data_IF_911037645742
#
_entry.id   IF_911037645742
#
_cell.length_a   1.000
_cell.length_b   1.000
_cell.length_c   1.000
_cell.angle_alpha   90.00
_cell.angle_beta   90.00
_cell.angle_gamma   90.00
#
_symmetry.space_group_name_H-M   'P 1'
#
loop_
_entity.id
_entity.type
_entity.pdbx_description
1 polymer ?
#
# COMPACT_ATOMS: atom_id res chain seq x y z
N UNK A 1 36.11 -18.46 -29.76
CA UNK A 1 34.86 -19.52 -30.09
C UNK A 1 33.63 -18.38 -28.92
N UNK A 2 32.84 -18.34 -29.03
CA UNK A 2 31.75 -17.89 -30.43
C UNK A 2 30.73 -19.30 -29.35
N UNK A 3 29.97 -19.11 -29.01
CA UNK A 3 28.86 -19.52 -28.85
C UNK A 3 27.67 -18.58 -28.84
N UNK A 4 25.99 -18.05 -28.99
CA UNK A 4 25.39 -17.07 -29.51
C UNK A 4 24.26 -16.87 -28.76
N UNK A 5 24.23 -15.33 -28.53
CA UNK A 5 22.76 -14.60 -28.24
C UNK A 5 21.81 -14.19 -29.22
N UNK A 6 21.25 -15.28 -29.05
CA UNK A 6 19.42 -14.90 -29.89
C UNK A 6 19.32 -13.80 -29.54
N UNK A 7 19.24 -12.81 -30.53
CA UNK A 7 18.56 -11.53 -31.01
C UNK A 7 17.11 -11.60 -31.05
N UNK A 8 15.86 -12.36 -30.71
CA UNK A 8 14.61 -11.64 -31.13
C UNK A 8 13.83 -11.61 -30.21
N UNK A 9 13.34 -10.08 -30.35
CA UNK A 9 12.25 -9.45 -29.39
C UNK A 9 12.96 -7.98 -28.72
N UNK A 10 13.24 -6.94 -29.36
CA UNK A 10 12.94 -5.72 -29.11
C UNK A 10 12.57 -4.65 -30.51
N UNK A 11 11.05 -4.39 -30.20
CA UNK A 11 10.73 -3.14 -31.00
C UNK A 11 11.15 -1.64 -31.13
N UNK A 12 11.51 -1.19 -31.80
CA UNK A 12 10.61 0.56 -32.59
C UNK A 12 11.46 1.17 -31.85
N UNK A 13 12.74 1.94 -31.60
CA UNK A 13 12.82 3.37 -31.00
C UNK A 13 14.02 3.88 -31.49
N UNK A 14 14.67 2.71 -32.55
CA UNK A 14 15.89 3.07 -32.48
C UNK A 14 15.53 3.67 -34.41
N UNK A 15 14.52 3.42 -34.92
CA UNK A 15 14.38 4.15 -36.50
C UNK A 15 13.91 4.89 -37.02
N UNK A 16 13.50 5.89 -35.88
CA UNK A 16 12.83 7.08 -35.97
C UNK A 16 14.18 8.29 -36.30
N UNK A 17 15.30 8.25 -35.62
CA UNK A 17 16.72 9.10 -35.65
C UNK A 17 17.73 9.42 -36.88
N UNK A 18 17.08 8.58 -37.75
CA UNK A 18 17.15 8.28 -39.32
C UNK A 18 17.26 9.04 -40.42
N UNK A 19 15.63 8.91 -40.65
CA UNK A 19 14.76 9.85 -41.10
C UNK A 19 14.79 11.75 -41.40
N UNK A 20 15.17 11.83 -39.89
CA UNK A 20 15.54 13.24 -39.80
C UNK A 20 16.62 14.55 -39.75
N UNK A 21 17.23 12.61 -40.16
CA UNK A 21 18.58 13.42 -40.48
C UNK A 21 19.30 13.63 -42.29
N UNK A 22 18.21 13.72 -42.74
CA UNK A 22 18.43 13.55 -44.30
C UNK A 22 17.82 14.37 -45.04
N UNK A 23 17.20 15.25 -44.69
CA UNK A 23 16.45 16.83 -45.35
C UNK A 23 16.66 17.83 -44.92
N UNK A 24 18.06 18.05 -44.71
CA UNK A 24 18.36 19.46 -44.30
C UNK A 24 19.38 19.74 -45.53
N UNK A 25 19.11 19.52 -46.70
CA UNK A 25 20.31 20.36 -47.70
C UNK A 25 19.41 20.14 -48.95
N UNK A 26 18.68 20.62 -48.79
CA UNK A 26 18.41 21.65 -50.58
C UNK A 26 17.09 22.52 -50.67
N UNK A 27 17.26 23.18 -51.28
CA UNK A 27 16.34 24.48 -51.79
C UNK A 27 14.85 24.89 -51.14
N UNK A 28 14.92 25.84 -51.07
CA UNK A 28 13.92 27.07 -51.96
C UNK A 28 12.70 27.14 -50.33
N UNK A 29 12.38 28.53 -50.56
CA UNK A 29 11.54 29.43 -50.08
C UNK A 29 10.16 28.82 -50.59
N UNK A 30 9.24 28.13 -50.17
CA UNK A 30 8.23 27.98 -50.29
C UNK A 30 7.41 28.37 -49.08
N UNK A 31 6.26 29.38 -49.26
CA UNK A 31 5.34 29.59 -48.48
C UNK A 31 4.45 28.94 -47.67
N UNK A 32 4.39 28.98 -46.64
CA UNK A 32 3.50 28.41 -45.35
C UNK A 32 2.05 28.48 -45.93
N UNK A 33 1.26 27.85 -46.58
CA UNK A 33 0.11 27.78 -46.74
C UNK A 33 -0.70 26.18 -46.80
N UNK A 34 -0.74 25.66 -45.21
CA UNK A 34 -0.99 24.43 -45.30
C UNK A 34 -1.97 24.23 -43.64
N UNK A 35 -2.76 24.15 -43.86
CA UNK A 35 -3.85 23.64 -43.09
C UNK A 35 -3.09 22.30 -42.18
N UNK A 36 -3.29 22.72 -40.89
CA UNK A 36 -2.43 21.98 -39.83
C UNK A 36 -3.75 20.93 -39.81
N UNK A 37 -3.62 19.54 -39.74
CA UNK A 37 -5.38 18.38 -39.27
C UNK A 37 -5.00 18.75 -37.93
N UNK A 38 -6.05 18.43 -37.12
CA UNK A 38 -5.87 18.29 -35.66
C UNK A 38 -6.08 16.85 -35.26
N UNK A 39 -4.63 16.47 -35.23
CA UNK A 39 -4.69 14.92 -35.13
C UNK A 39 -4.28 15.36 -33.54
N UNK A 40 -5.50 14.98 -32.84
CA UNK A 40 -5.43 14.59 -31.40
C UNK A 40 -4.79 13.25 -31.21
N UNK A 41 -3.62 13.64 -30.71
CA UNK A 41 -3.05 11.87 -30.58
C UNK A 41 -3.84 10.85 -29.32
N UNK A 42 -4.27 10.12 -29.66
CA UNK A 42 -5.51 9.26 -28.48
C UNK A 42 -4.19 8.45 -28.56
N UNK A 43 -3.47 8.63 -27.66
CA UNK A 43 -2.42 7.80 -26.36
C UNK A 43 -3.63 6.78 -26.26
N UNK A 44 -3.29 5.18 -26.93
CA UNK A 44 -3.71 4.11 -26.43
C UNK A 44 -3.97 4.20 -24.57
N UNK A 45 -5.27 3.80 -25.24
CA UNK A 45 -5.67 3.26 -23.57
C UNK A 45 -5.69 2.13 -22.60
N UNK A 46 -4.58 1.23 -23.27
CA UNK A 46 -4.52 0.16 -22.38
C UNK A 46 -3.23 0.11 -21.65
N UNK A 47 -3.05 1.88 -21.42
CA UNK A 47 -2.11 2.16 -20.11
C UNK A 47 -2.98 2.25 -19.27
N UNK A 48 -3.58 2.34 -19.11
CA UNK A 48 -4.86 3.15 -18.21
C UNK A 48 -5.45 2.33 -16.81
N UNK A 49 -4.21 1.55 -16.16
CA UNK A 49 -3.98 1.20 -15.09
C UNK A 49 -3.01 1.67 -14.11
N UNK A 50 -3.00 3.25 -14.45
CA UNK A 50 -2.09 3.97 -13.56
C UNK A 50 -2.65 3.61 -11.76
N UNK A 51 -1.72 3.29 -11.37
CA UNK A 51 -1.83 3.22 -9.81
C UNK A 51 -2.61 4.25 -9.06
N UNK A 52 -3.23 3.97 -8.13
CA UNK A 52 -4.02 5.23 -7.35
C UNK A 52 -2.59 6.30 -6.77
N UNK A 53 -2.07 5.61 -6.58
CA UNK A 53 -0.37 6.57 -5.57
C UNK A 53 -0.33 7.34 -6.83
N UNK A 54 0.34 6.74 -8.37
CA UNK A 54 0.68 7.90 -9.34
C UNK A 54 -0.62 8.80 -9.72
N UNK A 55 -1.72 8.70 -9.73
CA UNK A 55 -2.74 9.61 -9.78
C UNK A 55 -2.69 10.51 -8.64
N UNK A 56 -2.25 10.21 -7.17
CA UNK A 56 -2.44 11.14 -6.40
C UNK A 56 -1.16 11.75 -6.48
N UNK A 57 -0.08 11.58 -6.74
CA UNK A 57 0.96 12.18 -7.22
C UNK A 57 0.97 13.18 -8.38
N UNK A 58 0.47 12.88 -8.95
CA UNK A 58 0.05 13.86 -9.83
C UNK A 58 -0.47 15.16 -9.67
N UNK A 59 -1.76 14.90 -9.55
CA UNK A 59 -2.48 16.08 -8.11
C UNK A 59 -1.81 16.61 -7.71
N UNK A 60 -0.90 16.22 -6.67
CA UNK A 60 -0.03 16.56 -5.59
C UNK A 60 1.12 17.57 -6.01
N UNK A 61 1.86 17.13 -7.51
CA UNK A 61 2.49 18.03 -8.33
C UNK A 61 1.89 19.32 -8.68
N UNK A 62 0.69 18.95 -9.29
CA UNK A 62 -0.21 20.00 -9.82
C UNK A 62 -0.57 21.23 -8.51
N UNK A 63 -1.25 21.17 -7.89
CA UNK A 63 -1.33 21.29 -6.49
C UNK A 63 0.11 22.46 -5.63
N UNK A 64 1.18 21.75 -5.74
CA UNK A 64 2.59 21.92 -4.98
C UNK A 64 2.67 23.55 -6.12
N UNK A 65 2.44 23.43 -7.28
CA UNK A 65 3.00 24.13 -8.76
C UNK A 65 2.32 25.54 -8.28
N UNK A 66 1.16 25.20 -8.74
CA UNK A 66 -0.24 26.01 -8.77
C UNK A 66 -0.11 27.00 -7.10
N UNK A 67 0.05 26.40 -6.04
CA UNK A 67 0.30 27.08 -4.92
C UNK A 67 1.70 27.95 -4.71
N UNK A 68 2.35 27.67 -5.74
CA UNK A 68 4.10 28.61 -5.81
C UNK A 68 3.88 29.27 -6.75
N UNK A 69 3.03 29.53 -7.54
CA UNK A 69 3.26 30.50 -8.82
C UNK A 69 2.09 31.35 -8.53
N UNK A 70 0.86 31.40 -7.37
CA UNK A 70 -0.11 31.42 -7.54
C UNK A 70 -1.39 31.54 -8.35
N UNK A 71 -1.52 29.90 -8.77
CA UNK A 71 -2.24 29.83 -10.26
C UNK A 71 -3.86 29.79 -9.95
N UNK A 72 -4.86 30.08 -10.51
CA UNK A 72 -5.84 29.40 -10.16
C UNK A 72 -6.01 27.63 -9.74
N UNK A 73 -5.92 27.50 -8.90
CA UNK A 73 -5.99 25.78 -8.08
C UNK A 73 -7.03 24.72 -9.13
N UNK A 74 -8.35 25.62 -8.73
CA UNK A 74 -9.37 25.28 -9.63
C UNK A 74 -9.42 24.41 -11.05
N UNK A 75 -8.80 25.64 -11.89
CA UNK A 75 -8.54 24.79 -12.87
C UNK A 75 -8.03 24.08 -13.85
N UNK A 76 -6.70 24.36 -12.93
CA UNK A 76 -5.77 23.05 -13.42
C UNK A 76 -6.20 22.21 -12.47
N UNK A 77 -6.78 21.94 -11.26
CA UNK A 77 -7.23 20.37 -11.01
C UNK A 77 -8.97 20.34 -12.16
N UNK A 78 -9.11 20.73 -12.66
CA UNK A 78 -10.36 20.47 -13.76
C UNK A 78 -9.67 20.10 -14.72
N UNK A 79 -8.46 20.73 -15.40
CA UNK A 79 -7.25 19.97 -16.44
C UNK A 79 -7.14 18.97 -16.16
N UNK A 80 -6.90 18.53 -15.12
CA UNK A 80 -6.33 17.08 -14.59
C UNK A 80 -7.23 16.26 -14.57
N UNK A 81 -8.46 16.65 -13.94
CA UNK A 81 -9.26 15.89 -14.26
C UNK A 81 -10.01 15.08 -16.06
N UNK A 82 -9.44 16.21 -16.81
CA UNK A 82 -9.97 15.97 -18.68
C UNK A 82 -8.72 15.21 -19.03
N UNK A 83 -7.82 14.89 -17.97
CA UNK A 83 -6.44 13.62 -18.84
C UNK A 83 -6.82 12.10 -18.06
N UNK A 84 -7.83 12.42 -16.84
CA UNK A 84 -8.73 11.18 -16.12
C UNK A 84 -9.56 10.24 -16.66
N UNK A 85 -9.91 9.40 -16.41
CA UNK A 85 -11.61 8.36 -16.43
C UNK A 85 -11.70 7.95 -15.36
N UNK A 86 -13.36 7.28 -15.47
CA UNK A 86 -13.77 6.48 -14.38
C UNK A 86 -14.26 7.21 -12.92
N UNK A 87 -14.02 6.70 -11.86
CA UNK A 87 -14.41 7.02 -10.51
C UNK A 87 -13.27 8.43 -10.35
N UNK A 88 -12.05 8.47 -10.78
CA UNK A 88 -11.00 9.53 -10.25
C UNK A 88 -11.15 10.35 -11.05
N UNK A 89 -11.84 10.96 -12.03
CA UNK A 89 -12.39 11.86 -13.15
C UNK A 89 -12.99 13.15 -11.90
N UNK A 90 -14.40 11.51 -11.53
CA UNK A 90 -15.38 12.72 -10.94
C UNK A 90 -15.09 13.09 -9.46
N UNK A 91 -13.94 11.94 -8.92
CA UNK A 91 -13.23 13.04 -7.69
C UNK A 91 -12.99 13.93 -7.76
N UNK A 92 -12.25 14.48 -9.08
CA UNK A 92 -11.11 15.22 -9.17
C UNK A 92 -12.18 17.24 -9.83
N UNK A 93 -13.20 16.80 -10.17
CA UNK A 93 -14.55 17.66 -11.00
C UNK A 93 -15.23 17.78 -9.40
N UNK A 94 -15.37 17.19 -8.41
CA UNK A 94 -16.13 17.85 -7.28
C UNK A 94 -14.91 18.43 -6.61
N UNK A 95 -13.72 18.17 -6.57
CA UNK A 95 -12.72 18.84 -6.34
C UNK A 95 -12.60 20.22 -6.74
N UNK A 96 -12.66 20.31 -8.21
CA UNK A 96 -12.14 21.68 -8.96
C UNK A 96 -13.78 22.37 -8.85
N UNK A 97 -14.66 21.48 -8.88
CA UNK A 97 -16.10 22.73 -8.18
C UNK A 97 -16.08 23.48 -6.98
N UNK A 98 -15.61 22.92 -6.02
CA UNK A 98 -15.22 23.17 -4.24
C UNK A 98 -14.40 24.18 -4.44
N UNK A 99 -13.02 24.56 -4.97
CA UNK A 99 -11.99 25.16 -5.39
C UNK A 99 -12.81 26.90 -5.90
N UNK A 100 -13.64 26.46 -7.15
CA UNK A 100 -14.51 27.26 -8.09
C UNK A 100 -15.44 27.94 -6.79
N UNK A 101 -16.14 27.06 -5.69
CA UNK A 101 -16.82 28.03 -4.83
C UNK A 101 -16.10 28.65 -4.01
N UNK A 102 -15.20 28.63 -3.70
CA UNK A 102 -13.82 29.66 -3.10
C UNK A 102 -13.88 28.78 -1.56
N UNK A 103 -14.24 27.64 -1.45
CA UNK A 103 -13.23 26.61 -0.47
C UNK A 103 -12.18 26.70 -0.46
N UNK A 104 -11.89 26.99 0.66
CA UNK A 104 -10.21 26.60 0.75
C UNK A 104 -9.88 25.50 0.46
N UNK A 105 -8.23 25.30 0.12
CA UNK A 105 -7.72 23.92 -0.88
C UNK A 105 -7.86 22.81 0.21
N UNK A 106 -7.86 23.32 1.95
CA UNK A 106 -7.93 22.24 2.85
C UNK A 106 -8.49 21.59 3.36
N UNK A 107 -10.09 22.66 3.47
CA UNK A 107 -11.07 22.27 3.27
C UNK A 107 -12.03 21.37 2.13
N UNK A 108 -11.88 21.72 0.68
CA UNK A 108 -11.73 20.90 -0.54
C UNK A 108 -11.70 19.67 -0.45
N UNK A 109 -10.11 19.39 -0.04
CA UNK A 109 -9.56 17.90 0.15
C UNK A 109 -10.67 17.41 1.19
N UNK A 110 -10.90 18.01 2.31
CA UNK A 110 -11.47 16.86 3.24
C UNK A 110 -12.60 16.73 2.89
N UNK A 111 -13.36 17.08 2.15
CA UNK A 111 -14.80 17.15 1.32
C UNK A 111 -15.05 16.44 -0.18
N UNK A 112 -13.97 15.47 -0.22
CA UNK A 112 -13.30 14.68 -1.66
C UNK A 112 -12.40 13.92 -1.17
N UNK A 113 -12.73 12.78 -0.62
CA UNK A 113 -11.84 11.87 -0.07
C UNK A 113 -11.67 11.00 -1.13
N UNK A 114 -10.31 10.29 -0.92
CA UNK A 114 -9.98 9.58 -1.80
C UNK A 114 -9.29 10.41 -2.98
N UNK A 115 -9.35 11.79 -3.10
CA UNK A 115 -8.46 12.42 -4.12
C UNK A 115 -7.09 12.62 -3.40
N UNK A 116 -6.93 12.70 -2.71
CA UNK A 116 -5.55 12.50 -1.99
C UNK A 116 -5.26 10.98 -0.94
N UNK A 117 -4.48 10.78 -0.53
CA UNK A 117 -4.39 9.79 0.43
C UNK A 117 -4.51 11.05 1.85
N UNK A 118 -5.14 9.81 2.81
CA UNK A 118 -5.87 10.43 4.08
C UNK A 118 -4.67 11.21 4.81
N UNK A 119 -2.83 10.98 4.96
CA UNK A 119 -1.61 10.98 5.29
C UNK A 119 -1.61 12.38 4.74
N UNK A 120 -1.73 12.59 3.53
CA UNK A 120 -1.21 13.62 2.47
C UNK A 120 -1.97 14.89 2.86
N UNK A 121 -3.55 14.77 3.27
CA UNK A 121 -4.44 15.23 3.57
C UNK A 121 -4.22 16.43 4.90
N UNK A 122 -3.65 14.97 5.46
CA UNK A 122 -3.77 15.55 6.68
C UNK A 122 -2.14 16.46 6.92
N UNK A 123 -0.94 15.83 6.08
CA UNK A 123 -0.13 16.73 6.26
C UNK A 123 -0.47 18.35 5.18
N UNK A 124 -0.82 18.70 4.28
CA UNK A 124 -1.71 19.67 3.68
C UNK A 124 -2.34 20.59 4.54
N UNK A 125 -3.16 20.33 5.34
CA UNK A 125 -3.44 20.66 6.58
C UNK A 125 -2.80 21.32 7.64
N UNK A 126 -1.52 20.30 8.03
CA UNK A 126 -0.81 20.86 9.12
C UNK A 126 -0.05 22.04 8.50
N UNK A 127 0.60 21.71 7.27
CA UNK A 127 1.44 22.75 6.58
C UNK A 127 0.84 23.76 6.06
N UNK A 128 -0.41 24.07 6.15
CA UNK A 128 -1.39 25.39 6.14
C UNK A 128 -1.02 26.02 7.25
N UNK A 129 -2.14 25.33 8.67
CA UNK A 129 -1.90 25.72 9.61
C UNK A 129 -0.22 26.68 10.30
N UNK A 130 0.48 25.50 10.51
CA UNK A 130 1.99 25.72 10.59
C UNK A 130 2.32 26.72 9.70
N UNK A 131 1.81 27.27 8.55
CA UNK A 131 2.57 28.09 7.69
C UNK A 131 3.92 27.64 6.70
N UNK A 132 3.85 26.59 6.71
CA UNK A 132 5.08 25.47 6.42
C UNK A 132 4.81 24.85 4.90
N UNK A 133 3.47 25.49 4.40
CA UNK A 133 2.87 24.49 3.41
C UNK A 133 3.60 24.33 1.93
N UNK A 134 4.77 25.23 1.76
CA UNK A 134 5.43 25.13 0.99
C UNK A 134 6.45 23.98 0.85
N UNK A 135 7.38 24.17 2.17
CA UNK A 135 8.17 23.01 2.95
C UNK A 135 7.68 21.21 2.78
N UNK A 136 6.53 21.66 3.32
CA UNK A 136 5.28 20.28 3.33
C UNK A 136 5.73 19.53 2.14
N UNK A 137 4.81 20.63 0.83
CA UNK A 137 5.09 20.31 -0.72
C UNK A 137 5.92 19.49 -0.97
N UNK A 138 7.70 20.26 -0.79
CA UNK A 138 8.55 19.58 -0.96
C UNK A 138 9.04 18.49 -0.50
N UNK A 139 8.56 18.11 0.65
CA UNK A 139 8.94 16.79 1.63
C UNK A 139 7.60 16.04 1.02
N UNK A 140 6.46 16.27 0.78
CA UNK A 140 5.49 14.70 0.39
C UNK A 140 6.03 14.71 -1.21
N UNK A 141 6.64 15.36 -1.58
CA UNK A 141 7.09 15.03 -3.45
C UNK A 141 8.85 14.79 -3.45
N UNK A 142 9.23 14.58 -2.41
CA UNK A 142 11.11 14.00 -2.23
C UNK A 142 10.62 12.77 -2.02
N UNK A 143 9.30 12.44 -0.99
CA UNK A 143 9.11 10.85 -1.04
C UNK A 143 8.53 10.06 -1.92
N UNK A 144 10.04 9.09 -1.74
CA UNK A 144 9.59 8.02 -2.98
C UNK A 144 8.71 7.21 -2.94
N UNK A 145 7.82 6.50 -4.29
CA UNK A 145 6.24 5.94 -4.50
C UNK A 145 6.72 4.97 -3.60
N UNK A 146 7.66 4.28 -3.72
CA UNK A 146 7.79 2.47 -3.54
C UNK A 146 7.99 2.37 -2.11
N UNK A 147 8.22 3.51 -1.26
CA UNK A 147 8.01 3.69 0.43
C UNK A 147 6.83 3.52 1.06
N UNK A 148 5.49 4.05 0.52
CA UNK A 148 4.53 4.21 1.70
C UNK A 148 3.45 3.89 1.17
N UNK A 149 3.18 3.15 -0.42
CA UNK A 149 1.78 2.90 -1.15
C UNK A 149 2.00 1.72 -1.90
N UNK A 150 2.89 0.97 -2.35
CA UNK A 150 3.24 0.29 -2.82
C UNK A 150 3.91 -0.84 -2.17
N UNK A 151 3.42 -1.82 -1.84
CA UNK A 151 4.31 -3.31 -1.43
C UNK A 151 5.28 -3.74 -2.91
N UNK A 152 6.00 -3.54 -2.64
CA UNK A 152 7.39 -3.80 -3.68
C UNK A 152 6.80 -4.58 -4.52
N UNK A 153 7.29 -4.17 -5.82
CA UNK A 153 7.42 -5.36 -6.79
C UNK A 153 6.83 -6.72 -6.26
N UNK A 154 8.39 -7.48 -5.24
CA UNK A 154 8.30 -8.11 -4.75
C UNK A 154 7.47 -9.23 -3.72
N UNK A 155 6.78 -7.50 -2.90
CA UNK A 155 5.64 -7.84 -2.31
C UNK A 155 4.37 -8.31 -3.12
N UNK A 156 4.06 -7.64 -4.12
CA UNK A 156 2.94 -7.40 -4.67
C UNK A 156 3.28 -9.09 -5.17
N UNK A 157 4.32 -9.55 -5.71
CA UNK A 157 4.27 -11.13 -6.07
C UNK A 157 4.23 -11.94 -5.34
N UNK A 158 4.76 -11.59 -4.09
CA UNK A 158 4.54 -12.62 -2.74
C UNK A 158 3.07 -12.63 -2.77
N UNK A 159 1.93 -11.85 -2.64
CA UNK A 159 1.01 -11.71 -2.60
C UNK A 159 0.48 -12.41 -3.55
N UNK A 160 0.39 -12.71 -4.64
CA UNK A 160 -0.36 -13.15 -5.88
C UNK A 160 0.65 -15.20 -6.22
N UNK A 161 1.54 -15.05 -5.65
CA UNK A 161 1.78 -16.44 -5.29
C UNK A 161 1.31 -17.04 -4.01
N UNK A 162 0.83 -15.84 -2.77
CA UNK A 162 -0.09 -16.50 -1.89
C UNK A 162 -0.85 -17.07 -1.76
N UNK A 163 -1.94 -16.21 -2.76
CA UNK A 163 -3.33 -16.10 -3.39
C UNK A 163 -3.40 -17.70 -4.56
N UNK A 164 -2.54 -17.92 -5.41
CA UNK A 164 -2.06 -18.83 -6.40
C UNK A 164 -2.15 -19.85 -5.46
N UNK A 165 -1.39 -20.31 -4.49
CA UNK A 165 -0.93 -21.30 -3.72
C UNK A 165 -2.46 -21.91 -2.69
N UNK A 166 -3.01 -20.84 -2.25
CA UNK A 166 -4.19 -21.10 -1.75
C UNK A 166 -5.11 -21.71 -2.64
N UNK A 167 -5.67 -20.88 -4.06
CA UNK A 167 -6.11 -21.78 -4.85
C UNK A 167 -5.87 -23.22 -5.04
N UNK A 168 -4.65 -23.20 -5.02
CA UNK A 168 -3.85 -24.52 -5.55
C UNK A 168 -4.71 -25.26 -4.26
N UNK A 169 -4.35 -24.85 -2.89
CA UNK A 169 -4.43 -25.84 -1.64
C UNK A 169 -6.28 -26.57 -2.15
N UNK A 170 -6.91 -25.13 -2.13
CA UNK A 170 -8.13 -25.57 -1.72
C UNK A 170 -8.66 -26.55 -3.40
N UNK A 171 -8.51 -26.72 -4.19
CA UNK A 171 -8.65 -27.07 -5.60
C UNK A 171 -7.85 -28.90 -4.94
N UNK A 172 -6.53 -29.02 -4.44
CA UNK A 172 -5.84 -30.58 -4.43
C UNK A 172 -7.17 -30.85 -2.84
N UNK A 173 -7.22 -30.23 -2.10
CA UNK A 173 -8.01 -30.80 -1.02
C UNK A 173 -9.83 -31.27 -1.07
N UNK A 174 -10.17 -29.71 -1.96
CA UNK A 174 -11.30 -30.41 -2.87
C UNK A 174 -11.45 -31.71 -3.48
N UNK A 175 -10.57 -32.01 -4.24
CA UNK A 175 -10.54 -32.97 -5.14
C UNK A 175 -10.26 -34.51 -4.17
N UNK A 176 -9.36 -34.08 -3.61
CA UNK A 176 -9.31 -35.48 -1.92
C UNK A 176 -10.45 -35.97 -1.51
N UNK A 177 -11.48 -34.97 -1.12
CA UNK A 177 -12.58 -34.71 -0.43
C UNK A 177 -13.37 -35.29 -1.23
N UNK A 178 -14.14 -34.93 -2.57
CA UNK A 178 -15.20 -35.23 -3.05
C UNK A 178 -14.97 -36.50 -4.07
N UNK A 179 -13.51 -37.15 -4.13
CA UNK A 179 -13.17 -38.19 -5.43
C UNK A 179 -12.79 -39.46 -4.71
N UNK A 180 -11.72 -39.16 -3.45
CA UNK A 180 -11.08 -40.06 -2.94
C UNK A 180 -11.45 -40.61 -1.81
N UNK A 181 -12.12 -39.61 -0.75
CA UNK A 181 -12.68 -39.86 0.28
C UNK A 181 -13.75 -40.90 0.23
N UNK A 182 -14.58 -40.54 -0.89
CA UNK A 182 -16.32 -41.78 -0.84
C UNK A 182 -15.94 -42.55 -1.69
N UNK A 183 -14.51 -43.35 -2.34
CA UNK A 183 -14.07 -44.30 -2.51
C UNK A 183 -13.43 -45.18 -2.03
N UNK A 184 -12.85 -44.56 -0.65
CA UNK A 184 -12.59 -45.33 0.38
C UNK A 184 -13.39 -45.66 1.46
N UNK A 185 -14.47 -44.57 1.63
CA UNK A 185 -15.86 -45.43 2.44
C UNK A 185 -16.40 -46.55 1.51
N UNK A 186 -16.10 -46.52 0.07
CA UNK A 186 -16.90 -47.68 -0.68
C UNK A 186 -16.13 -49.01 -0.34
N UNK A 187 -14.96 -48.78 -0.18
CA UNK A 187 -14.06 -50.35 0.44
C UNK A 187 -14.26 -50.04 1.30
N UNK A 188 -13.88 -49.08 2.53
CA UNK A 188 -14.44 -49.72 3.82
C UNK A 188 -15.82 -50.12 3.96
N UNK A 189 -16.83 -50.22 3.57
CA UNK A 189 -18.26 -50.80 3.84
C UNK A 189 -18.05 -52.08 3.56
N UNK A 190 -17.44 -52.62 2.31
CA UNK A 190 -17.30 -53.79 1.47
C UNK A 190 -16.93 -54.74 2.00
N UNK A 191 -15.30 -54.37 2.92
CA UNK A 191 -14.81 -55.45 3.77
C UNK A 191 -15.10 -55.23 5.21
N UNK A 192 -16.32 -54.50 5.44
CA UNK A 192 -16.95 -54.54 7.06
C UNK A 192 -16.00 -53.69 7.73
N UNK A 193 -14.53 -53.12 7.10
CA UNK A 193 -13.74 -52.36 7.94
C UNK A 193 -14.02 -51.31 8.94
N UNK A 194 -13.67 -51.26 9.90
CA UNK A 194 -14.02 -50.21 11.19
C UNK A 194 -12.90 -49.11 11.03
N UNK A 195 -12.88 -47.86 10.04
CA UNK A 195 -12.05 -46.68 9.75
C UNK A 195 -11.50 -46.36 11.14
N UNK A 196 -10.39 -46.14 10.54
CA UNK A 196 -8.62 -45.84 11.44
C UNK A 196 -9.66 -44.56 12.27
N UNK A 197 -8.71 -43.95 13.46
CA UNK A 197 -9.07 -42.33 13.77
C UNK A 197 -8.47 -41.35 12.48
N UNK A 198 -7.58 -41.88 12.22
CA UNK A 198 -7.47 -40.76 11.63
C UNK A 198 -8.24 -40.92 10.08
N UNK A 199 -8.75 -41.13 9.70
CA UNK A 199 -10.07 -41.28 8.31
C UNK A 199 -11.38 -40.92 8.78
N UNK A 200 -11.65 -41.17 10.63
CA UNK A 200 -12.76 -40.56 10.97
C UNK A 200 -12.76 -39.23 11.03
N UNK A 201 -11.28 -38.80 11.31
CA UNK A 201 -10.97 -37.15 11.76
C UNK A 201 -11.35 -36.49 10.71
N UNK A 202 -10.45 -37.09 9.50
CA UNK A 202 -10.44 -36.67 8.04
C UNK A 202 -12.02 -36.32 7.17
N UNK A 203 -12.92 -37.32 7.43
CA UNK A 203 -14.21 -37.54 7.26
C UNK A 203 -15.00 -36.21 8.43
N UNK A 204 -14.76 -36.01 9.19
CA UNK A 204 -15.39 -34.79 10.04
C UNK A 204 -14.50 -33.69 9.67
N UNK A 205 -13.67 -33.55 9.12
CA UNK A 205 -13.06 -32.66 8.44
C UNK A 205 -13.55 -31.96 6.88
N UNK A 206 -13.86 -33.11 6.20
CA UNK A 206 -13.97 -33.07 4.46
C UNK A 206 -15.93 -32.14 4.95
N UNK A 207 -16.74 -33.49 5.78
CA UNK A 207 -18.00 -32.91 6.22
C UNK A 207 -18.18 -31.24 6.20
N UNK A 208 -17.28 -30.92 7.21
CA UNK A 208 -17.27 -29.63 7.40
C UNK A 208 -16.70 -28.85 6.17
N UNK A 209 -15.99 -28.91 5.68
CA UNK A 209 -15.56 -28.26 4.71
C UNK A 209 -16.56 -27.82 3.71
N UNK A 210 -17.15 -29.25 3.30
CA UNK A 210 -18.30 -29.37 1.86
C UNK A 210 -19.33 -27.93 2.53
N UNK A 211 -20.06 -28.40 4.07
CA UNK A 211 -21.08 -27.28 4.36
C UNK A 211 -20.31 -25.80 4.51
N UNK A 212 -19.01 -25.61 4.27
CA UNK A 212 -18.35 -24.13 4.13
C UNK A 212 -17.96 -23.75 3.10
N UNK A 213 -18.14 -24.59 1.86
CA UNK A 213 -17.12 -25.03 0.94
C UNK A 213 -17.41 -23.17 -0.28
N UNK A 214 -18.80 -22.86 0.03
CA UNK A 214 -18.96 -21.64 -0.35
C UNK A 214 -18.00 -20.31 0.13
N UNK A 215 -18.45 -20.76 1.64
CA UNK A 215 -17.91 -18.98 2.12
C UNK A 215 -16.18 -19.11 1.89
N UNK A 216 -15.68 -20.58 2.20
CA UNK A 216 -14.09 -20.27 1.97
C UNK A 216 -13.98 -19.97 0.83
N UNK A 217 -14.73 -19.95 -0.58
CA UNK A 217 -14.29 -19.23 -1.83
C UNK A 217 -15.02 -18.19 -1.58
N UNK A 218 -15.70 -17.36 -1.22
CA UNK A 218 -16.46 -16.46 -1.02
C UNK A 218 -15.62 -15.37 0.08
N UNK A 219 -14.65 -15.91 0.60
CA UNK A 219 -13.90 -15.68 1.85
C UNK A 219 -12.38 -14.81 0.50
N UNK A 220 -12.32 -16.02 0.03
CA UNK A 220 -10.97 -16.14 -0.96
C UNK A 220 -10.96 -15.21 -2.38
N UNK A 221 -11.78 -15.07 -2.31
CA UNK A 221 -12.63 -14.25 -3.23
C UNK A 221 -12.83 -12.49 -3.15
N UNK A 222 -12.96 -12.30 -1.68
CA UNK A 222 -13.16 -11.23 -0.99
C UNK A 222 -11.96 -10.67 -0.39
N UNK A 223 -11.05 -11.90 0.05
CA UNK A 223 -9.24 -11.28 -0.19
C UNK A 223 -8.57 -11.03 -1.01
N UNK A 224 -8.83 -11.73 -2.38
CA UNK A 224 -8.53 -11.39 -3.73
C UNK A 224 -8.75 -10.09 -3.66
N UNK A 225 -10.89 -9.43 -3.81
CA UNK A 225 -11.01 -8.19 -4.25
C UNK A 225 -10.60 -7.08 -2.70
N UNK A 226 -10.15 -7.77 -1.69
CA UNK A 226 -9.47 -6.74 -1.48
C UNK A 226 -8.07 -6.53 -1.16
N UNK A 227 -6.83 -7.60 -1.92
CA UNK A 227 -5.69 -7.07 -2.23
C UNK A 227 -5.80 -6.03 -3.58
N UNK A 228 -6.46 -6.69 -4.78
CA UNK A 228 -6.60 -6.06 -5.66
C UNK A 228 -7.07 -4.50 -5.40
N UNK A 229 -8.38 -4.29 -4.67
CA UNK A 229 -8.86 -3.00 -4.76
C UNK A 229 -8.24 -2.11 -4.41
N UNK A 230 -7.15 -1.95 -3.52
CA UNK A 230 -6.54 -0.85 -3.15
C UNK A 230 -7.32 -0.77 -1.41
N UNK A 231 -8.17 -1.38 -0.98
CA UNK A 231 -8.59 -1.44 0.42
C UNK A 231 -7.86 -2.16 1.10
N UNK A 232 -6.95 -2.55 0.74
CA UNK A 232 -6.07 -3.59 1.61
C UNK A 232 -5.54 -1.98 2.75
N UNK A 233 -5.38 -1.10 1.87
CA UNK A 233 -4.98 0.05 2.42
C UNK A 233 -5.55 0.67 3.43
N UNK A 234 -6.36 0.73 3.04
CA UNK A 234 -7.56 0.75 4.26
C UNK A 234 -7.70 -0.16 5.19
N UNK A 235 -7.93 -1.26 5.46
CA UNK A 235 -8.16 -2.24 5.84
C UNK A 235 -7.24 -2.63 7.01
N UNK A 236 -6.02 -2.65 6.35
CA UNK A 236 -4.23 -2.93 6.69
C UNK A 236 -4.38 -1.45 7.75
N UNK A 237 -4.80 -0.41 7.62
CA UNK A 237 -4.59 0.74 8.38
C UNK A 237 -5.26 0.79 9.68
N UNK A 238 -6.78 -0.15 9.52
CA UNK A 238 -7.63 0.27 10.53
C UNK A 238 -7.90 -1.08 11.47
N UNK A 239 -7.55 -2.36 10.53
CA UNK A 239 -7.49 -3.97 11.27
C UNK A 239 -6.27 -4.49 11.98
N UNK A 240 -5.27 -3.73 10.89
CA UNK A 240 -3.89 -5.12 11.44
C UNK A 240 -2.98 -3.43 12.13
N UNK A 241 -3.50 -2.18 11.90
CA UNK A 241 -2.77 -0.95 12.79
C UNK A 241 -3.04 -1.53 14.39
N UNK A 242 -4.30 -1.54 14.81
CA UNK A 242 -5.15 -0.96 15.99
C UNK A 242 -4.96 -2.18 17.00
N UNK A 243 -4.52 -3.53 16.65
CA UNK A 243 -4.55 -4.52 17.77
C UNK A 243 -3.44 -5.35 17.85
N UNK A 244 -2.71 -5.52 17.07
CA UNK A 244 -1.86 -6.73 17.00
C UNK A 244 -0.02 -6.50 16.79
N UNK A 245 0.10 -5.06 17.11
CA UNK A 245 1.78 -5.07 16.29
C UNK A 245 2.12 -3.12 17.31
N UNK A 246 2.59 -3.31 18.29
CA UNK A 246 3.69 -2.52 18.97
C UNK A 246 4.62 -1.92 17.77
N UNK A 247 5.11 -2.51 16.11
CA UNK A 247 5.75 -2.05 15.21
C UNK A 247 4.86 -0.93 14.12
N UNK A 248 3.14 -0.86 14.49
CA UNK A 248 2.06 -0.15 14.08
C UNK A 248 2.68 1.56 14.53
N UNK A 249 2.77 1.67 15.82
CA UNK A 249 3.16 3.30 16.49
C UNK A 249 4.45 3.24 16.06
N UNK A 250 5.22 2.78 15.23
CA UNK A 250 6.73 3.34 14.71
C UNK A 250 6.53 4.00 13.67
N UNK A 251 5.74 2.89 12.72
CA UNK A 251 5.44 3.85 11.24
C UNK A 251 4.46 5.19 11.79
N UNK A 252 3.59 5.81 13.07
CA UNK A 252 3.13 6.57 12.62
C UNK A 252 4.03 7.47 13.32
N UNK A 253 4.78 7.27 14.03
CA UNK A 253 6.04 7.94 14.81
C UNK A 253 6.78 8.65 13.61
N UNK A 254 6.74 7.86 12.40
CA UNK A 254 7.77 8.17 10.95
C UNK A 254 7.33 9.39 10.75
N UNK A 255 5.88 9.18 10.15
CA UNK A 255 4.78 10.04 9.79
C UNK A 255 5.08 11.67 10.41
N UNK A 256 4.37 11.55 11.65
CA UNK A 256 4.38 12.52 12.88
C UNK A 256 5.93 13.73 12.67
N UNK A 257 7.17 12.79 12.93
CA UNK A 257 8.34 13.46 12.86
C UNK A 257 9.03 14.10 11.54
N UNK A 258 8.18 13.00 10.23
CA UNK A 258 8.03 14.23 8.63
C UNK A 258 7.54 15.23 8.89
N UNK A 259 6.07 15.38 9.50
CA UNK A 259 5.29 16.35 9.69
C UNK A 259 5.68 17.51 10.35
N UNK A 260 6.58 17.03 11.59
CA UNK A 260 6.87 18.55 12.72
C UNK A 260 8.16 18.71 12.25
N UNK A 261 8.94 18.05 11.50
CA UNK A 261 10.64 18.69 10.62
C UNK A 261 10.59 20.11 10.42
N UNK A 262 9.52 20.35 9.28
CA UNK A 262 9.24 21.32 8.40
C UNK A 262 8.83 22.68 9.39
N UNK A 263 8.32 22.10 10.54
CA UNK A 263 7.68 23.30 11.61
C UNK A 263 8.27 23.73 12.49
N UNK A 264 9.24 22.68 13.00
CA UNK A 264 10.73 22.74 14.08
C UNK A 264 11.58 23.71 12.99
N UNK A 265 11.86 23.12 11.80
CA UNK A 265 12.65 23.73 11.39
C UNK A 265 12.07 25.83 11.12
N UNK A 266 11.25 25.73 10.97
CA UNK A 266 11.05 27.39 10.80
C UNK A 266 10.64 28.02 12.13
N UNK A 267 10.62 27.15 13.33
CA UNK A 267 10.75 28.04 14.45
C UNK A 267 9.39 27.60 14.95
N UNK A 268 8.22 27.26 14.64
CA UNK A 268 7.02 26.94 15.31
C UNK A 268 6.77 26.56 16.57
N UNK A 269 5.83 27.09 17.73
CA UNK A 269 5.53 26.34 19.11
C UNK A 269 5.37 24.94 18.63
N UNK A 270 6.24 23.61 19.54
CA UNK A 270 5.51 22.57 19.36
C UNK A 270 4.30 22.88 19.96
N UNK A 271 3.58 23.21 20.91
CA UNK A 271 2.75 22.86 21.71
C UNK A 271 1.57 22.97 20.65
N UNK A 272 1.38 23.83 20.12
CA UNK A 272 0.31 24.50 18.61
C UNK A 272 0.73 23.60 17.39
N UNK A 273 1.88 23.14 16.91
CA UNK A 273 1.86 21.95 15.93
C UNK A 273 1.17 20.72 16.42
N UNK A 274 1.82 19.87 17.94
CA UNK A 274 0.64 18.94 18.66
C UNK A 274 -0.61 18.95 18.38
N UNK A 275 -1.31 20.24 18.85
CA UNK A 275 -2.65 20.42 19.18
C UNK A 275 -3.64 20.60 17.60
N UNK A 276 -2.47 20.60 16.86
CA UNK A 276 -3.15 20.61 15.26
C UNK A 276 -2.78 18.87 15.22
N UNK A 277 -2.20 18.58 15.12
CA UNK A 277 -2.41 17.24 14.84
C UNK A 277 -3.06 16.28 15.33
N UNK A 278 -3.06 16.59 17.08
CA UNK A 278 -4.23 16.50 17.34
C UNK A 278 -5.35 15.96 17.10
N UNK A 279 -5.96 17.63 16.76
CA UNK A 279 -7.11 17.25 16.19
C UNK A 279 -7.69 16.74 14.93
N UNK A 280 -6.67 16.23 14.17
CA UNK A 280 -6.77 16.11 12.55
C UNK A 280 -6.64 14.34 12.53
N UNK A 281 -5.52 14.28 13.45
CA UNK A 281 -5.10 13.12 13.11
C UNK A 281 -6.17 11.86 12.72
N UNK A 282 -6.19 10.66 11.80
CA UNK A 282 -7.12 10.11 11.54
C UNK A 282 -7.19 8.87 12.18
N UNK A 283 -6.48 8.86 13.68
CA UNK A 283 -5.98 7.53 14.25
C UNK A 283 -6.22 8.00 15.71
N UNK A 284 -7.22 6.72 16.35
CA UNK A 284 -7.18 7.83 17.67
C UNK A 284 -6.73 7.40 18.64
N UNK A 285 -6.09 6.34 18.66
CA UNK A 285 -4.78 5.71 19.65
C UNK A 285 -3.61 6.94 19.43
N UNK A 286 -2.91 7.37 18.16
CA UNK A 286 -2.07 8.32 17.86
C UNK A 286 -2.83 9.48 18.40
N UNK A 287 -4.04 10.48 18.00
CA UNK A 287 -4.79 11.16 19.05
C UNK A 287 -4.56 11.17 20.52
N UNK A 288 -4.90 10.36 20.91
CA UNK A 288 -4.75 10.02 22.45
C UNK A 288 -3.06 10.37 22.69
N UNK A 289 -2.25 9.62 22.34
CA UNK A 289 -0.73 10.09 22.37
C UNK A 289 -0.66 11.93 22.38
N UNK A 290 -0.70 12.25 21.14
CA UNK A 290 -0.45 13.58 20.92
C UNK A 290 -1.82 14.25 22.15
N UNK A 291 -2.39 14.35 22.62
CA UNK A 291 -3.53 14.73 23.35
C UNK A 291 -2.30 14.96 24.69
N UNK A 292 -2.07 13.71 25.07
CA UNK A 292 -1.29 13.58 26.13
C UNK A 292 -0.63 14.84 25.96
N UNK A 293 0.44 14.17 24.74
CA UNK A 293 1.99 15.12 24.86
C UNK A 293 2.03 16.68 24.61
N UNK A 294 0.71 17.35 24.37
CA UNK A 294 0.13 18.20 24.00
C UNK A 294 0.03 19.04 25.80
N UNK A 295 -0.72 18.12 26.23
CA UNK A 295 -0.95 18.39 27.77
C UNK A 295 0.04 18.78 28.63
N UNK A 296 1.10 18.11 28.28
CA UNK A 296 2.16 17.90 29.50
C UNK A 296 3.44 18.92 28.65
N UNK A 297 3.23 19.52 27.25
CA UNK A 297 4.01 20.63 26.96
C UNK A 297 3.56 22.12 27.76
N UNK A 298 1.81 21.81 27.34
CA UNK A 298 1.54 23.00 27.49
C UNK A 298 1.44 22.87 29.56
N UNK A 299 1.85 22.42 30.55
CA UNK A 299 2.11 22.62 32.10
C UNK A 299 3.60 22.35 31.76
N UNK A 300 4.64 22.88 30.82
CA UNK A 300 5.99 23.34 30.70
C UNK A 300 6.87 22.23 30.58
N UNK A 301 6.57 20.71 30.95
CA UNK A 301 7.20 19.62 30.54
C UNK A 301 7.93 19.58 29.12
N UNK A 302 9.87 19.45 28.89
CA UNK A 302 10.11 19.01 27.66
C UNK A 302 9.25 18.80 26.48
N UNK A 303 8.94 19.26 25.31
CA UNK A 303 8.35 18.65 24.14
C UNK A 303 9.03 17.03 23.65
N UNK A 304 10.04 17.07 23.51
CA UNK A 304 10.77 15.79 23.38
C UNK A 304 10.13 14.77 24.43
N UNK A 305 10.66 14.97 25.46
CA UNK A 305 10.39 14.13 26.77
C UNK A 305 8.98 14.16 26.95
N UNK A 306 8.30 15.08 26.66
CA UNK A 306 6.55 14.68 26.63
C UNK A 306 6.31 13.04 25.43
N UNK A 307 7.02 13.83 24.16
CA UNK A 307 6.79 12.95 23.14
C UNK A 307 7.01 11.29 23.80
N UNK A 308 8.42 11.40 24.32
CA UNK A 308 9.16 10.14 24.81
C UNK A 308 7.80 9.56 25.53
N UNK A 309 7.17 10.07 26.63
CA UNK A 309 6.14 9.40 27.40
C UNK A 309 5.15 9.20 26.83
N UNK A 310 4.64 9.59 25.59
CA UNK A 310 3.70 9.41 25.04
C UNK A 310 3.98 8.37 24.26
N UNK A 311 4.94 7.38 24.19
CA UNK A 311 5.45 6.36 23.22
C UNK A 311 5.52 7.19 21.65
N UNK A 312 5.67 7.91 21.53
CA UNK A 312 5.86 8.32 20.00
C UNK A 312 7.13 8.25 19.55
N UNK A 313 8.32 8.68 20.98
CA UNK A 313 9.55 8.78 21.23
C UNK A 313 10.18 7.50 21.40
N UNK A 314 11.29 7.35 21.02
CA UNK A 314 12.09 6.12 22.00
C UNK A 314 12.98 7.24 22.87
N UNK A 315 13.71 7.06 24.08
CA UNK A 315 14.47 7.72 25.44
C UNK A 315 15.39 8.55 24.39
N UNK A 316 16.15 7.43 23.60
CA UNK A 316 17.41 7.74 22.94
C UNK A 316 16.69 9.20 21.95
N UNK A 317 16.15 8.89 21.31
CA UNK A 317 15.45 9.70 19.82
C UNK A 317 15.35 10.95 21.26
N UNK A 318 14.60 11.09 21.91
CA UNK A 318 13.92 12.19 23.06
C UNK A 318 15.41 12.77 23.20
N UNK A 319 15.95 11.93 23.99
CA UNK A 319 17.34 12.65 24.40
C UNK A 319 18.46 12.88 23.26
N UNK A 320 18.54 12.34 22.13
CA UNK A 320 19.17 13.50 20.78
C UNK A 320 18.21 14.61 20.33
N UNK A 321 17.54 14.85 20.61
CA UNK A 321 16.30 15.83 19.51
C UNK A 321 16.55 16.81 21.07
N UNK A 322 16.51 16.87 22.60
CA UNK A 322 16.83 17.58 23.41
C UNK A 322 17.72 18.04 23.46
N UNK A 323 18.99 17.71 23.15
CA UNK A 323 20.35 17.98 23.27
C UNK A 323 20.57 18.59 22.17
N UNK A 324 20.12 18.30 21.01
CA UNK A 324 20.53 19.69 20.26
C UNK A 324 20.20 21.00 20.00
N UNK A 325 21.04 21.64 19.82
CA UNK A 325 20.69 23.44 20.32
C UNK A 325 20.16 24.19 19.22
N UNK A 326 20.15 23.29 17.79
CA UNK A 326 19.76 24.46 16.76
C UNK A 326 18.50 23.41 16.16
N UNK A 327 17.65 24.77 15.87
CA UNK A 327 16.27 24.26 15.25
C UNK A 327 16.55 23.42 14.11
N UNK A 328 17.75 23.91 13.14
CA UNK A 328 18.16 23.01 11.72
C UNK A 328 18.37 21.82 11.82
N UNK A 329 19.19 21.61 13.02
CA UNK A 329 19.96 20.45 13.76
C UNK A 329 18.82 19.10 14.06
N UNK A 330 17.85 19.40 14.85
CA UNK A 330 16.56 19.37 15.07
C UNK A 330 15.92 19.23 13.97
N UNK A 331 15.19 20.03 13.32
CA UNK A 331 14.56 18.96 12.08
C UNK A 331 15.35 18.01 10.73
N UNK A 332 16.44 18.34 10.82
CA UNK A 332 17.29 17.49 10.27
C UNK A 332 17.66 16.32 11.09
N UNK A 333 17.70 15.49 12.23
CA UNK A 333 17.82 14.76 13.19
C UNK A 333 16.12 13.59 13.20
N UNK A 334 15.02 14.51 13.14
CA UNK A 334 14.39 14.34 12.84
C UNK A 334 13.68 13.32 11.15
N UNK A 335 14.40 14.30 10.42
CA UNK A 335 13.63 13.53 8.88
C UNK A 335 14.67 12.36 8.68
N UNK A 336 15.79 12.41 9.71
CA UNK A 336 16.55 10.99 9.75
C UNK A 336 15.76 9.96 10.61
N UNK A 337 15.65 10.24 11.76
CA UNK A 337 14.62 9.33 12.77
C UNK A 337 13.56 9.14 11.38
N UNK A 338 12.96 9.34 11.20
CA UNK A 338 11.81 9.34 10.19
C UNK A 338 12.03 8.38 9.10
N UNK A 339 12.84 9.10 7.97
CA UNK A 339 13.48 7.75 7.66
C UNK A 339 14.44 5.98 8.12
N UNK A 340 14.53 6.55 9.17
CA UNK A 340 14.80 5.31 9.78
C UNK A 340 14.10 4.32 10.40
N UNK A 341 12.61 4.95 10.94
CA UNK A 341 11.27 4.06 11.45
C UNK A 341 10.72 3.75 10.27
N UNK A 342 10.71 4.63 9.11
CA UNK A 342 10.03 3.62 7.61
C UNK A 342 10.73 2.73 7.26
N UNK A 343 11.93 2.47 7.23
CA UNK A 343 12.97 1.40 7.25
C UNK A 343 12.59 0.09 7.62
N UNK A 344 12.76 0.21 9.29
CA UNK A 344 12.66 -0.43 10.37
C UNK A 344 11.30 -1.17 9.79
N UNK A 345 9.85 -0.50 9.59
CA UNK A 345 8.85 -1.07 9.77
C UNK A 345 8.83 -1.93 7.98
N UNK A 346 9.22 -1.03 7.23
CA UNK A 346 8.99 -2.16 5.18
C UNK A 346 10.16 -3.25 5.80
N UNK A 347 11.17 -3.06 6.59
CA UNK A 347 12.38 -4.24 6.45
C UNK A 347 11.50 -5.39 7.56
N UNK A 348 10.68 -5.06 8.53
CA UNK A 348 9.65 -6.15 9.13
C UNK A 348 9.12 -6.64 8.43
N UNK A 349 8.06 -5.77 8.18
CA UNK A 349 6.79 -6.41 7.01
C UNK A 349 7.40 -7.12 5.68
N UNK A 350 8.31 -6.81 5.34
CA UNK A 350 8.92 -7.69 4.28
C UNK A 350 9.86 -9.06 4.56
N UNK A 351 10.41 -9.29 6.15
CA UNK A 351 10.31 -10.43 6.80
C UNK A 351 9.02 -11.59 7.23
N UNK A 352 8.07 -10.40 7.49
CA UNK A 352 6.86 -11.19 7.89
C UNK A 352 6.25 -11.55 6.63
N UNK A 353 6.25 -11.01 5.61
CA UNK A 353 5.72 -11.73 4.13
C UNK A 353 7.03 -12.57 3.64
N UNK A 354 8.22 -12.54 4.08
CA UNK A 354 8.82 -13.41 3.41
C UNK A 354 8.95 -14.89 4.45
N UNK A 355 8.50 -14.51 5.17
CA UNK A 355 8.30 -15.80 6.39
C UNK A 355 7.00 -16.60 6.51
N UNK A 356 6.38 -15.87 5.84
CA UNK A 356 4.31 -16.83 5.52
C UNK A 356 4.36 -17.57 4.49
N UNK A 357 5.08 -17.32 3.13
CA UNK A 357 5.52 -18.40 2.56
C UNK A 357 5.80 -19.36 2.47
N UNK A 358 7.22 -19.88 3.36
CA UNK A 358 7.69 -21.41 3.62
C UNK A 358 7.02 -21.74 4.34
N UNK A 359 5.81 -20.70 5.59
CA UNK A 359 4.94 -21.72 6.72
C UNK A 359 4.09 -22.07 6.03
N UNK A 360 3.12 -21.48 5.08
CA UNK A 360 1.74 -21.92 4.33
C UNK A 360 2.66 -23.70 3.25
N UNK A 361 3.98 -23.35 2.45
CA UNK A 361 4.31 -24.74 2.05
C UNK A 361 4.67 -25.61 2.79
N UNK A 362 4.84 -25.55 4.16
CA UNK A 362 4.93 -26.48 5.30
C UNK A 362 3.74 -26.91 5.90
N UNK A 363 2.51 -25.84 5.97
CA UNK A 363 1.20 -26.23 6.47
C UNK A 363 0.97 -27.37 5.46
N UNK A 364 0.85 -26.96 4.13
CA UNK A 364 0.58 -27.77 2.92
C UNK A 364 1.41 -29.36 3.29
N UNK A 365 2.68 -29.40 3.25
CA UNK A 365 3.62 -30.66 3.59
C UNK A 365 2.75 -30.98 4.48
N UNK A 366 2.53 -30.75 5.44
CA UNK A 366 1.84 -31.23 7.10
C UNK A 366 0.75 -32.30 6.49
N UNK A 367 -0.54 -31.14 5.97
CA UNK A 367 -1.94 -31.90 5.63
C UNK A 367 -1.48 -32.62 4.87
N UNK A 368 -1.09 -32.61 3.69
CA UNK A 368 -0.87 -33.85 2.60
C UNK A 368 -0.12 -35.14 3.28
N UNK A 369 0.93 -34.99 4.35
CA UNK A 369 1.23 -35.73 4.67
C UNK A 369 0.69 -36.83 5.43
N UNK A 370 0.19 -35.68 6.48
CA UNK A 370 -1.23 -36.45 7.15
C UNK A 370 -2.58 -37.58 6.66
N UNK A 371 -2.91 -37.29 5.18
CA UNK A 371 -3.51 -37.95 4.46
C UNK A 371 -3.12 -38.93 3.83
N UNK A 372 -1.79 -38.59 3.37
CA UNK A 372 -1.19 -39.84 3.14
C UNK A 372 -1.16 -41.05 4.44
N UNK A 373 -0.99 -40.71 5.50
CA UNK A 373 -0.21 -41.03 6.38
C UNK A 373 -1.85 -42.11 7.24
N UNK A 374 -2.77 -41.40 6.80
CA UNK A 374 -4.57 -41.76 7.23
C UNK A 374 -4.92 -43.09 6.00
N UNK A 375 -4.02 -42.94 4.70
CA UNK A 375 -4.55 -43.61 2.93
C UNK A 375 -3.43 -44.83 3.73
N UNK A 376 -2.60 -44.39 3.82
CA UNK A 376 -1.16 -45.85 4.22
C UNK A 376 -1.82 -46.97 5.36
N UNK A 377 -2.18 -46.17 6.37
CA UNK A 377 -2.90 -46.94 7.50
C UNK A 377 -4.41 -47.68 7.10
N UNK A 378 -5.13 -47.23 6.39
CA UNK A 378 -6.30 -47.55 5.98
C UNK A 378 -5.87 -48.77 5.03
N UNK A 379 -4.96 -49.04 3.96
CA UNK A 379 -4.97 -49.74 3.05
C UNK A 379 -3.79 -50.77 3.82
N UNK A 380 -2.66 -50.62 4.79
CA UNK A 380 -2.03 -51.84 5.56
C UNK A 380 -2.85 -52.40 6.52
N UNK A 381 -3.61 -51.98 6.97
CA UNK A 381 -5.21 -52.27 7.13
C UNK A 381 -5.31 -53.62 6.43
N UNK A 382 -6.19 -52.96 5.82
CA UNK A 382 -7.20 -54.01 4.61
C UNK A 382 -6.31 -55.03 4.17
N UNK A 383 -4.88 -54.81 3.85
CA UNK A 383 -3.88 -56.24 3.43
C UNK A 383 -3.48 -57.07 5.14
N UNK A 384 -3.87 -56.53 6.30
CA UNK A 384 -3.59 -57.20 7.46
C UNK A 384 -4.69 -58.07 7.99
N UNK A 385 -5.75 -58.19 7.45
CA UNK A 385 -7.24 -58.44 7.70
C UNK A 385 -7.43 -59.59 6.52
N UNK A 386 -7.10 -59.59 5.38
CA UNK A 386 -6.87 -60.23 3.95
C UNK A 386 -5.94 -61.34 4.06
N UNK A 387 -4.79 -60.97 5.24
CA UNK A 387 -3.59 -62.31 5.18
C UNK A 387 -4.52 -62.98 6.54
#
# INVERSE_FOLDING_TARGET
MKFPFNQQNFPTAYRLGRALARGVRSAGRLEITGHLPHQRWRLSSRIANEPLAAKQRSLLRILAVAHREGLPTAQWVANLADEHHGRYRRRLLRLARRLQSGSSLVEALEQTPDALSDEMVLAIRFGHQSGTLRATFDQLLATPVDDVGEASPTARYSMFYLVGMMLLYFLVLSFLALRILPTLMHIAEEFEWNPSTAIRTLMAVSRFLEGTFLLWVLLGFAILRLVTSGMMRRFYRRVWASRLLRPVVRLRSAELLRLLSPAVAAGRPLGSALSTLARHHYDRNVRAKLLFARNEVEQGSDPWSALSVAGLLQRDESQALAGSTSNGTRAWLMHRLADRHQRQFGGRVALLLSLLQPAIVLALAGIVAWIGFAFFGFLSGIILMLA
#
